data_IF_028221353318
#
_entry.id   IF_028221353318
#
_cell.length_a   1.000
_cell.length_b   1.000
_cell.length_c   1.000
_cell.angle_alpha   90.00
_cell.angle_beta   90.00
_cell.angle_gamma   90.00
#
_symmetry.space_group_name_H-M   'P 1'
#
loop_
_entity.id
_entity.type
_entity.pdbx_description
1 polymer ?
#
# COMPACT_ATOMS: atom_id res chain seq x y z
N UNK A 1 9.88 9.21 -26.94
CA UNK A 1 9.63 7.43 -28.10
C UNK A 1 10.70 7.47 -27.65
N UNK A 2 11.12 6.24 -26.86
CA UNK A 2 13.02 5.73 -27.28
C UNK A 2 12.17 4.32 -26.79
N UNK A 3 12.41 3.71 -28.29
CA UNK A 3 12.24 2.26 -28.61
C UNK A 3 13.56 1.73 -27.97
N UNK A 4 14.15 1.16 -26.88
CA UNK A 4 15.22 0.58 -26.72
C UNK A 4 15.53 -1.23 -26.99
N UNK A 5 15.95 -1.79 -28.13
CA UNK A 5 15.66 -2.95 -28.12
C UNK A 5 15.99 -3.90 -27.23
N UNK A 6 15.12 -4.42 -27.22
CA UNK A 6 14.53 -5.62 -25.44
C UNK A 6 15.12 -7.17 -26.07
N UNK A 7 16.43 -6.77 -25.58
CA UNK A 7 16.91 -8.44 -25.68
C UNK A 7 16.01 -9.63 -24.96
N UNK A 8 15.65 -10.39 -25.28
CA UNK A 8 14.76 -11.32 -24.61
C UNK A 8 15.52 -11.79 -23.85
N UNK A 9 15.64 -12.29 -22.16
CA UNK A 9 16.25 -12.77 -21.25
C UNK A 9 15.61 -13.66 -20.79
N UNK A 10 15.93 -14.76 -21.65
CA UNK A 10 15.22 -16.11 -20.94
C UNK A 10 15.75 -16.78 -19.67
N UNK A 11 14.90 -16.57 -18.80
CA UNK A 11 15.53 -17.25 -17.16
C UNK A 11 15.52 -18.87 -17.33
N UNK A 12 16.24 -19.57 -17.92
CA UNK A 12 17.20 -20.39 -17.23
C UNK A 12 16.36 -20.77 -16.20
N UNK A 13 15.20 -21.95 -15.82
CA UNK A 13 14.47 -22.43 -14.84
C UNK A 13 15.53 -23.47 -14.09
N UNK A 14 16.55 -23.02 -13.67
CA UNK A 14 17.67 -23.86 -12.54
C UNK A 14 16.93 -24.55 -11.67
N UNK A 15 16.52 -25.72 -11.76
CA UNK A 15 15.98 -26.57 -10.62
C UNK A 15 16.78 -26.32 -9.24
N UNK A 16 16.19 -26.77 -8.17
CA UNK A 16 16.96 -25.87 -6.73
C UNK A 16 17.43 -27.32 -6.64
N UNK A 17 19.08 -26.55 -6.28
CA UNK A 17 20.55 -27.38 -6.01
C UNK A 17 20.24 -28.40 -4.89
N UNK A 18 21.03 -29.39 -4.78
CA UNK A 18 21.03 -30.75 -3.86
C UNK A 18 20.56 -30.24 -2.49
N UNK A 19 21.38 -28.95 -2.47
CA UNK A 19 21.40 -28.52 -0.91
C UNK A 19 20.26 -27.66 -0.76
N UNK A 20 19.50 -26.82 -1.34
CA UNK A 20 18.62 -26.31 -1.10
C UNK A 20 16.95 -27.49 -0.70
N UNK A 21 17.41 -28.77 -1.51
CA UNK A 21 16.06 -29.67 -1.42
C UNK A 21 16.55 -30.33 0.30
N UNK A 22 17.77 -30.58 0.41
CA UNK A 22 17.92 -31.16 1.83
C UNK A 22 17.48 -30.06 3.19
N UNK A 23 18.03 -28.85 2.77
CA UNK A 23 17.49 -27.61 3.79
C UNK A 23 16.16 -27.79 4.10
N UNK A 24 15.12 -27.56 2.99
CA UNK A 24 13.99 -28.13 3.16
C UNK A 24 13.12 -29.05 3.58
N UNK A 25 13.64 -30.15 3.46
CA UNK A 25 13.14 -31.47 4.16
C UNK A 25 13.97 -31.65 5.74
N UNK A 26 14.86 -30.92 5.70
CA UNK A 26 14.73 -30.29 7.43
C UNK A 26 14.06 -29.60 8.32
N UNK A 27 14.24 -28.72 7.51
CA UNK A 27 13.03 -27.39 7.98
C UNK A 27 11.48 -28.59 8.14
N UNK A 28 11.03 -29.30 6.94
CA UNK A 28 9.66 -30.12 7.11
C UNK A 28 9.89 -30.87 8.48
N UNK A 29 10.70 -31.52 8.27
CA UNK A 29 10.91 -32.45 9.58
C UNK A 29 10.71 -31.83 10.95
N UNK A 30 11.75 -30.78 11.11
CA UNK A 30 11.89 -29.77 12.42
C UNK A 30 10.59 -29.50 12.46
N UNK A 31 9.55 -28.58 11.76
CA UNK A 31 8.40 -28.21 12.29
C UNK A 31 7.31 -29.41 12.45
N UNK A 32 7.22 -31.24 11.92
CA UNK A 32 6.28 -31.81 11.98
C UNK A 32 6.68 -32.17 13.18
N UNK A 33 8.05 -32.57 13.73
CA UNK A 33 8.25 -32.46 15.46
C UNK A 33 8.02 -31.13 16.34
N UNK A 34 8.57 -30.02 16.29
CA UNK A 34 7.79 -29.33 16.67
C UNK A 34 5.86 -29.28 17.12
N UNK A 35 5.40 -29.51 16.37
CA UNK A 35 3.75 -29.87 16.10
C UNK A 35 3.47 -30.80 16.90
N UNK A 36 4.16 -31.99 16.94
CA UNK A 36 4.18 -33.45 17.89
C UNK A 36 4.30 -32.81 19.01
N UNK A 37 5.54 -31.84 19.57
CA UNK A 37 5.82 -31.66 20.88
C UNK A 37 4.63 -30.97 21.67
N UNK A 38 4.05 -30.06 20.97
CA UNK A 38 3.19 -29.21 21.27
C UNK A 38 1.57 -30.18 21.62
N UNK A 39 1.53 -30.73 20.64
CA UNK A 39 0.27 -31.69 21.36
C UNK A 39 0.59 -32.41 22.22
N UNK A 40 1.84 -33.24 22.29
CA UNK A 40 1.69 -34.01 23.60
C UNK A 40 2.04 -33.12 24.36
N UNK A 41 2.02 -31.75 24.81
CA UNK A 41 2.00 -30.82 25.94
C UNK A 41 0.76 -30.92 26.44
N UNK A 42 -0.12 -30.49 25.01
CA UNK A 42 -1.51 -30.14 25.61
C UNK A 42 -1.92 -31.44 26.22
N UNK A 43 -1.67 -32.78 25.59
CA UNK A 43 -2.82 -34.39 25.87
C UNK A 43 -2.07 -34.32 27.33
N UNK A 44 -0.53 -33.96 27.66
CA UNK A 44 -0.51 -34.21 29.47
C UNK A 44 -0.99 -32.88 30.57
N UNK A 45 -1.33 -31.85 29.72
CA UNK A 45 -1.82 -30.74 30.63
C UNK A 45 -3.53 -31.40 30.87
N UNK A 46 -3.90 -32.11 29.95
CA UNK A 46 -5.05 -32.23 30.14
C UNK A 46 -5.28 -33.84 31.48
N UNK A 47 -4.42 -34.59 31.06
CA UNK A 47 -4.68 -35.38 32.03
C UNK A 47 -3.97 -34.99 33.83
N UNK A 48 -3.87 -33.95 33.94
CA UNK A 48 -3.81 -33.56 35.34
C UNK A 48 -4.81 -32.47 35.80
N UNK A 49 -5.84 -32.38 35.30
CA UNK A 49 -7.63 -31.82 35.76
C UNK A 49 -8.51 -32.52 35.98
N UNK A 50 -8.60 -33.50 36.90
CA UNK A 50 -9.25 -34.58 37.42
C UNK A 50 -9.21 -35.03 38.91
N UNK A 51 -9.57 -33.70 39.39
CA UNK A 51 -10.31 -33.94 40.68
C UNK A 51 -11.36 -32.69 41.62
N UNK A 52 -12.27 -33.44 41.76
CA UNK A 52 -13.21 -32.74 42.57
C UNK A 52 -14.62 -31.72 41.94
N UNK A 53 -15.99 -32.31 42.03
CA UNK A 53 -17.24 -31.38 41.99
C UNK A 53 -18.17 -31.07 43.18
N UNK A 54 -18.91 -30.57 42.78
CA UNK A 54 -20.32 -30.57 43.28
C UNK A 54 -21.34 -29.55 42.68
N UNK A 55 -22.59 -30.31 41.70
CA UNK A 55 -23.76 -30.06 41.95
C UNK A 55 -24.06 -29.02 41.98
N UNK A 56 -25.14 -27.95 40.81
CA UNK A 56 -25.88 -27.44 41.02
C UNK A 56 -26.53 -26.73 40.05
N UNK A 57 -27.38 -27.28 39.21
CA UNK A 57 -28.30 -26.94 38.21
C UNK A 57 -28.64 -25.42 37.87
N UNK A 58 -28.72 -25.23 36.06
CA UNK A 58 -29.51 -24.85 35.64
C UNK A 58 -29.08 -24.52 33.66
N UNK A 59 -29.40 -25.37 33.29
CA UNK A 59 -29.18 -25.11 31.60
C UNK A 59 -29.69 -24.15 30.71
N UNK A 60 -29.06 -24.14 29.44
CA UNK A 60 -29.16 -22.92 28.22
C UNK A 60 -29.16 -21.23 28.79
N UNK A 61 -27.45 -20.99 28.39
CA UNK A 61 -27.59 -20.23 26.85
C UNK A 61 -25.92 -20.41 26.89
N UNK A 62 -25.61 -20.41 25.49
CA UNK A 62 -24.22 -20.12 25.37
C UNK A 62 -24.17 -18.97 25.25
N UNK A 63 -22.96 -18.60 26.08
CA UNK A 63 -22.71 -17.78 26.22
C UNK A 63 -21.65 -16.84 25.24
N UNK A 64 -22.28 -16.17 24.37
CA UNK A 64 -21.50 -15.05 23.66
C UNK A 64 -19.67 -15.25 23.89
N UNK A 65 -19.25 -15.86 22.77
CA UNK A 65 -17.26 -15.49 23.00
C UNK A 65 -17.23 -14.59 23.47
N UNK A 66 -16.27 -14.50 24.71
CA UNK A 66 -15.75 -13.34 24.94
C UNK A 66 -14.57 -12.43 23.76
N UNK A 67 -14.85 -12.28 23.03
CA UNK A 67 -14.45 -11.52 21.83
C UNK A 67 -14.98 -10.45 21.86
N UNK A 68 -16.35 -10.25 21.92
CA UNK A 68 -17.43 -9.31 21.77
C UNK A 68 -16.85 -7.37 22.97
N UNK A 69 -16.79 -8.38 23.96
CA UNK A 69 -17.16 -7.69 25.13
C UNK A 69 -15.86 -6.59 25.29
N UNK A 70 -14.58 -6.83 24.26
CA UNK A 70 -13.31 -6.60 24.12
C UNK A 70 -12.96 -5.08 23.04
N UNK A 71 -14.18 -4.89 22.27
CA UNK A 71 -14.27 -4.07 21.31
C UNK A 71 -15.44 -3.07 21.78
N UNK A 72 -16.38 -3.03 23.10
CA UNK A 72 -17.01 -1.99 23.26
C UNK A 72 -16.54 -0.51 23.43
N UNK A 73 -17.47 0.53 23.10
CA UNK A 73 -17.16 1.60 23.43
C UNK A 73 -17.24 2.12 25.38
N UNK A 74 -16.44 2.54 25.87
CA UNK A 74 -16.36 2.75 27.17
C UNK A 74 -17.78 3.79 27.74
N UNK A 75 -18.00 3.26 29.03
CA UNK A 75 -19.39 4.03 29.79
C UNK A 75 -19.74 5.84 29.48
N UNK A 76 -18.39 6.33 29.17
CA UNK A 76 -18.25 7.67 28.85
C UNK A 76 -18.50 7.63 27.68
N UNK A 77 -18.09 7.03 26.55
CA UNK A 77 -18.37 7.10 25.44
C UNK A 77 -19.34 7.27 25.14
N UNK A 78 -20.10 5.64 25.44
CA UNK A 78 -21.39 5.66 25.39
C UNK A 78 -22.33 7.00 25.88
N UNK A 79 -22.29 7.16 27.37
CA UNK A 79 -22.96 8.47 27.92
C UNK A 79 -22.95 9.64 27.00
N UNK A 80 -22.33 10.20 25.92
CA UNK A 80 -21.41 11.34 25.45
C UNK A 80 -22.35 10.72 24.16
N UNK A 81 -22.62 9.48 23.70
CA UNK A 81 -23.06 9.70 22.12
C UNK A 81 -22.47 9.63 21.22
N UNK A 82 -21.05 9.03 21.61
CA UNK A 82 -20.00 9.59 20.59
C UNK A 82 -19.96 8.31 19.66
N UNK A 83 -20.65 6.78 20.12
CA UNK A 83 -20.98 5.81 18.51
C UNK A 83 -21.76 6.06 17.75
N UNK A 84 -22.93 6.90 17.77
CA UNK A 84 -24.03 8.03 16.70
C UNK A 84 -23.10 8.63 16.16
N UNK A 85 -22.26 9.21 16.86
CA UNK A 85 -21.98 10.50 16.21
C UNK A 85 -20.37 9.65 14.75
N UNK A 86 -20.01 8.86 15.64
CA UNK A 86 -19.58 8.50 14.41
C UNK A 86 -19.52 7.43 13.21
N UNK A 87 -20.69 6.89 13.58
CA UNK A 87 -22.15 6.74 12.47
C UNK A 87 -23.00 7.44 11.96
N UNK A 88 -22.66 8.54 12.44
CA UNK A 88 -22.88 9.75 11.56
C UNK A 88 -21.99 10.02 10.23
N UNK A 89 -20.61 10.28 11.22
CA UNK A 89 -19.15 11.13 10.26
C UNK A 89 -19.43 9.81 9.20
N UNK A 90 -19.73 8.44 9.92
CA UNK A 90 -19.23 7.25 8.87
C UNK A 90 -20.10 7.60 7.00
N UNK A 91 -21.18 7.57 7.78
CA UNK A 91 -23.04 7.63 6.82
C UNK A 91 -22.01 9.03 6.00
N UNK A 92 -21.93 10.11 6.58
CA UNK A 92 -21.92 11.24 5.87
C UNK A 92 -20.48 10.85 4.72
N UNK A 93 -19.87 10.61 5.32
CA UNK A 93 -17.91 10.50 4.38
C UNK A 93 -18.77 9.71 3.30
N UNK A 94 -19.05 8.60 3.23
CA UNK A 94 -19.61 7.55 1.86
C UNK A 94 -20.69 8.65 0.87
N UNK A 95 -21.61 8.88 1.71
CA UNK A 95 -22.70 9.72 1.01
C UNK A 95 -22.17 10.81 0.12
N UNK A 96 -21.54 11.32 0.26
CA UNK A 96 -20.22 12.47 -0.25
C UNK A 96 -19.11 12.31 -0.85
N UNK A 97 -18.30 10.93 -0.66
CA UNK A 97 -17.94 10.07 -1.87
C UNK A 97 -17.82 8.95 -2.42
N UNK A 98 -19.39 9.03 -3.39
CA UNK A 98 -19.67 7.98 -4.29
C UNK A 98 -19.00 6.26 -4.33
N UNK A 99 -17.73 7.30 -4.96
CA UNK A 99 -16.77 6.58 -6.03
C UNK A 99 -16.10 5.90 -4.67
N UNK A 100 -15.70 5.55 -3.21
CA UNK A 100 -15.20 5.22 -2.39
C UNK A 100 -16.35 4.18 -1.66
N UNK A 101 -17.49 4.20 -2.16
CA UNK A 101 -18.67 3.84 -1.62
C UNK A 101 -18.81 2.06 -1.22
N UNK A 102 -17.55 1.37 -2.53
CA UNK A 102 -17.37 0.20 -1.69
C UNK A 102 -16.51 -0.46 -0.94
N UNK A 103 -15.51 1.17 -0.80
CA UNK A 103 -15.11 1.09 0.78
C UNK A 103 -15.78 1.15 2.10
N UNK A 104 -17.48 1.83 2.29
CA UNK A 104 -17.80 1.06 3.34
C UNK A 104 -18.38 -0.03 3.88
N UNK A 105 -17.79 -0.41 4.88
CA UNK A 105 -18.38 -1.72 5.60
C UNK A 105 -20.09 -2.33 5.60
N UNK A 106 -20.64 -1.29 5.66
CA UNK A 106 -22.20 -1.53 5.16
C UNK A 106 -22.73 -1.40 4.26
N UNK A 107 -21.76 -1.43 3.30
CA UNK A 107 -22.41 -1.32 1.94
C UNK A 107 -22.73 -2.30 1.12
N UNK A 108 -24.26 -2.04 0.68
CA UNK A 108 -25.37 -3.31 -0.15
C UNK A 108 -24.33 -3.32 -1.97
N UNK A 109 -24.21 -4.52 -2.10
CA UNK A 109 -24.07 -4.32 -3.84
C UNK A 109 -25.31 -3.57 -4.62
N UNK A 110 -26.09 -3.22 -3.93
CA UNK A 110 -27.51 -2.78 -4.69
C UNK A 110 -26.96 -0.97 -4.61
N UNK A 111 -26.39 -1.11 -3.95
CA UNK A 111 -25.76 0.56 -3.42
C UNK A 111 -24.67 0.96 -4.15
N UNK A 112 -23.58 0.11 -4.32
CA UNK A 112 -22.53 0.28 -5.23
C UNK A 112 -23.19 0.40 -6.35
N UNK A 113 -24.04 -0.38 -7.12
CA UNK A 113 -24.41 -0.06 -8.11
C UNK A 113 -24.72 0.89 -8.63
N UNK A 114 -25.84 1.49 -7.62
CA UNK A 114 -26.84 2.81 -8.04
C UNK A 114 -25.58 3.94 -7.83
N UNK A 115 -24.84 3.70 -7.17
CA UNK A 115 -23.26 5.30 -6.88
C UNK A 115 -22.96 5.73 -7.68
N UNK A 116 -22.84 4.36 -8.69
CA UNK A 116 -22.04 4.45 -10.05
C UNK A 116 -23.01 4.62 -11.26
N UNK A 117 -23.98 4.95 -11.04
CA UNK A 117 -25.01 5.54 -12.14
C UNK A 117 -24.60 7.18 -12.22
N UNK A 118 -23.93 7.82 -11.86
CA UNK A 118 -24.00 9.12 -11.83
C UNK A 118 -23.32 9.13 -13.70
N UNK A 119 -22.94 8.10 -13.99
CA UNK A 119 -22.61 7.38 -15.34
C UNK A 119 -23.89 7.86 -16.14
N UNK A 120 -25.10 7.94 -15.58
CA UNK A 120 -26.40 7.41 -16.47
C UNK A 120 -26.87 9.27 -17.05
N UNK A 121 -26.21 10.13 -16.60
CA UNK A 121 -26.65 11.43 -17.92
C UNK A 121 -26.63 11.32 -19.26
N UNK A 122 -27.93 11.25 -19.98
CA UNK A 122 -27.48 10.87 -21.50
C UNK A 122 -27.44 12.46 -22.36
N UNK A 123 -26.16 12.54 -22.91
CA UNK A 123 -25.89 13.76 -23.86
C UNK A 123 -26.37 13.66 -25.24
N UNK A 124 -27.32 14.34 -25.53
CA UNK A 124 -27.81 14.11 -26.83
C UNK A 124 -26.06 14.22 -28.17
N UNK A 125 -25.56 13.21 -28.01
CA UNK A 125 -24.84 12.92 -28.75
C UNK A 125 -25.06 13.48 -30.53
N UNK A 126 -26.17 13.90 -31.30
CA UNK A 126 -26.52 14.25 -32.40
C UNK A 126 -26.03 15.82 -32.35
N UNK A 127 -26.10 16.53 -31.69
CA UNK A 127 -26.08 17.59 -31.58
C UNK A 127 -24.86 18.37 -31.01
N UNK A 128 -23.71 17.71 -31.33
CA UNK A 128 -22.34 17.77 -30.50
C UNK A 128 -21.28 17.96 -31.90
N UNK A 129 -20.84 19.25 -32.15
CA UNK A 129 -19.59 18.89 -32.96
C UNK A 129 -18.52 18.36 -32.69
N UNK A 130 -17.46 18.01 -33.71
CA UNK A 130 -16.70 16.57 -33.41
C UNK A 130 -15.79 17.06 -32.07
N UNK A 131 -15.30 18.08 -31.87
CA UNK A 131 -14.17 18.71 -31.05
C UNK A 131 -15.17 18.46 -29.53
N UNK A 132 -16.32 18.65 -29.36
CA UNK A 132 -17.12 18.48 -28.63
C UNK A 132 -17.47 17.32 -27.95
N UNK A 133 -18.12 15.98 -28.98
CA UNK A 133 -17.79 14.72 -28.74
C UNK A 133 -15.90 13.98 -28.33
N UNK A 134 -15.23 14.80 -28.74
CA UNK A 134 -13.79 14.07 -28.23
C UNK A 134 -13.95 14.47 -26.58
N UNK A 135 -14.40 15.80 -26.23
CA UNK A 135 -14.37 15.95 -24.21
C UNK A 135 -15.43 15.36 -23.93
N UNK A 136 -16.43 15.27 -24.16
CA UNK A 136 -17.17 14.61 -23.73
C UNK A 136 -16.77 12.97 -23.68
N UNK A 137 -16.36 12.74 -24.52
CA UNK A 137 -15.75 11.11 -24.38
C UNK A 137 -14.41 10.92 -23.38
N UNK A 138 -13.61 12.26 -23.16
CA UNK A 138 -12.57 12.20 -22.63
C UNK A 138 -13.18 12.45 -21.10
N UNK A 139 -13.76 13.18 -20.81
CA UNK A 139 -14.81 13.58 -19.34
C UNK A 139 -15.04 12.58 -19.06
N UNK A 140 -16.49 11.36 -19.62
CA UNK A 140 -16.64 10.39 -19.46
C UNK A 140 -15.72 9.27 -18.93
N UNK A 141 -14.46 8.97 -19.83
CA UNK A 141 -13.29 8.27 -19.68
C UNK A 141 -12.44 8.65 -18.10
N UNK A 142 -12.33 9.83 -18.09
CA UNK A 142 -12.10 10.66 -16.51
C UNK A 142 -12.76 10.27 -15.30
N UNK A 143 -14.13 10.58 -15.50
CA UNK A 143 -14.79 10.21 -14.53
C UNK A 143 -14.87 8.66 -14.17
N UNK A 144 -15.36 7.78 -15.18
CA UNK A 144 -14.90 6.62 -15.18
C UNK A 144 -14.00 6.00 -14.68
N UNK A 145 -12.52 6.42 -14.89
CA UNK A 145 -11.36 6.04 -14.65
C UNK A 145 -10.65 6.31 -13.78
N UNK A 146 -10.25 7.49 -13.40
CA UNK A 146 -9.53 8.32 -12.43
C UNK A 146 -10.43 8.21 -10.93
N UNK A 147 -10.32 7.65 -9.99
CA UNK A 147 -10.60 7.30 -9.26
C UNK A 147 -8.86 7.51 -8.05
N UNK A 148 -8.28 8.10 -7.96
CA UNK A 148 -6.98 7.73 -7.41
C UNK A 148 -6.78 9.53 -6.63
N UNK A 149 -6.72 9.66 -5.88
CA UNK A 149 -5.95 10.70 -5.00
C UNK A 149 -5.73 12.07 -5.64
N UNK A 150 -6.19 12.95 -5.89
CA UNK A 150 -6.19 14.16 -6.75
C UNK A 150 -5.25 14.77 -6.34
N UNK A 151 -4.26 14.55 -5.92
CA UNK A 151 -2.48 15.16 -5.78
C UNK A 151 -1.48 14.09 -5.61
N UNK A 152 -1.86 12.72 -6.01
CA UNK A 152 -0.68 11.57 -5.70
C UNK A 152 -0.82 10.59 -6.47
N UNK A 153 -1.05 10.58 -8.23
CA UNK A 153 -1.14 9.97 -8.73
C UNK A 153 -0.98 9.95 -10.52
N UNK A 154 -1.59 11.12 -10.74
CA UNK A 154 -1.63 11.49 -12.18
C UNK A 154 -0.54 12.30 -12.47
N UNK A 155 0.21 11.62 -13.07
CA UNK A 155 1.54 12.20 -14.41
C UNK A 155 1.52 13.26 -14.90
N UNK A 156 -0.45 13.51 -15.15
CA UNK A 156 -0.43 14.51 -16.15
C UNK A 156 -0.88 15.61 -15.55
N UNK A 157 -1.47 15.70 -14.27
CA UNK A 157 -1.53 16.55 -13.38
C UNK A 157 -0.70 17.46 -12.36
N UNK A 158 0.97 17.18 -13.13
CA UNK A 158 2.20 17.36 -12.61
C UNK A 158 2.59 17.21 -10.94
N UNK A 159 1.93 16.14 -10.34
CA UNK A 159 2.41 15.88 -9.19
C UNK A 159 4.15 15.55 -9.22
N UNK A 160 4.27 15.09 -9.92
CA UNK A 160 5.80 14.61 -9.55
C UNK A 160 6.91 16.39 -9.71
N UNK A 161 6.08 17.29 -10.00
CA UNK A 161 6.56 18.53 -9.42
C UNK A 161 6.47 19.16 -8.31
N UNK A 162 5.71 18.04 -7.60
CA UNK A 162 5.52 18.60 -6.02
C UNK A 162 5.96 18.68 -5.23
N UNK A 163 6.76 17.64 -4.79
CA UNK A 163 8.12 17.27 -3.81
C UNK A 163 7.02 16.17 -3.38
N UNK A 164 8.22 15.67 -1.89
CA UNK A 164 7.55 14.40 -1.34
C UNK A 164 5.86 14.95 -0.70
N UNK A 165 5.28 14.18 -0.76
CA UNK A 165 3.55 14.24 0.26
C UNK A 165 4.32 13.92 1.79
N UNK A 166 3.09 14.05 2.23
CA UNK A 166 3.06 13.51 3.89
C UNK A 166 3.23 12.44 4.20
N UNK A 167 3.05 11.36 3.79
CA UNK A 167 3.24 9.55 3.67
C UNK A 167 4.26 9.49 3.50
N UNK A 168 5.04 9.95 2.17
CA UNK A 168 6.51 10.12 1.46
C UNK A 168 6.22 8.31 0.85
N UNK A 169 5.15 8.34 0.26
CA UNK A 169 5.10 6.80 -0.49
C UNK A 169 5.62 7.09 -2.16
N UNK A 170 5.91 7.79 -2.33
CA UNK A 170 6.57 8.14 -3.85
C UNK A 170 7.77 7.71 -4.09
N UNK A 171 7.88 7.46 -5.44
CA UNK A 171 9.04 6.69 -5.50
C UNK A 171 10.47 7.34 -4.84
N UNK A 172 10.83 8.81 -5.30
CA UNK A 172 12.21 9.20 -4.00
C UNK A 172 12.01 9.00 -3.33
N UNK A 173 11.26 8.41 -1.99
CA UNK A 173 11.10 7.96 -0.64
C UNK A 173 11.36 6.78 -0.86
N UNK A 174 11.33 6.12 -1.93
CA UNK A 174 11.99 4.51 -2.19
C UNK A 174 13.05 3.98 -2.75
N UNK A 175 13.76 5.32 -3.41
CA UNK A 175 14.55 5.14 -4.51
C UNK A 175 15.71 3.89 -3.76
N UNK A 176 16.45 3.97 -2.44
CA UNK A 176 17.17 3.29 -1.71
C UNK A 176 16.28 1.67 -1.83
N UNK A 177 15.33 1.51 -1.70
CA UNK A 177 14.74 0.35 -1.85
C UNK A 177 14.80 -0.36 -3.27
N UNK A 178 14.61 0.75 -3.93
CA UNK A 178 15.06 0.03 -5.25
C UNK A 178 15.89 0.02 -5.54
N UNK A 179 17.14 1.03 -4.97
CA UNK A 179 18.79 0.25 -5.69
C UNK A 179 19.08 -1.22 -5.00
N UNK A 180 18.87 -0.84 -4.00
CA UNK A 180 18.99 -2.47 -2.71
C UNK A 180 18.04 -3.82 -3.55
N UNK A 181 17.07 -3.50 -4.16
CA UNK A 181 16.44 -4.72 -5.16
C UNK A 181 17.01 -5.11 -6.45
N UNK A 182 17.18 -3.77 -6.87
CA UNK A 182 18.20 -4.04 -8.22
C UNK A 182 19.33 -4.70 -8.03
N UNK A 183 20.11 -4.31 -7.39
CA UNK A 183 22.09 -3.96 -7.19
C UNK A 183 22.25 -5.01 -6.03
N UNK A 184 21.49 -4.63 -4.60
CA UNK A 184 21.93 -5.49 -3.48
C UNK A 184 21.57 -6.81 -3.38
N UNK A 185 20.37 -6.90 -4.15
CA UNK A 185 19.93 -8.51 -3.37
C UNK A 185 19.84 -9.93 -4.01
N UNK A 186 20.14 -9.65 -5.84
CA UNK A 186 20.15 -10.54 -6.36
C UNK A 186 21.07 -10.41 -7.59
N UNK A 187 21.79 -9.36 -7.96
CA UNK A 187 22.91 -9.13 -8.23
C UNK A 187 24.11 -9.48 -7.90
N UNK A 188 25.20 -10.11 -8.62
CA UNK A 188 26.24 -10.69 -7.87
C UNK A 188 27.25 -10.46 -9.13
N UNK A 189 27.98 -9.48 -9.37
CA UNK A 189 29.23 -9.53 -9.91
C UNK A 189 30.05 -10.43 -10.16
N UNK A 190 30.46 -11.01 -10.79
CA UNK A 190 31.45 -12.00 -11.40
C UNK A 190 32.66 -11.49 -11.65
N UNK A 191 32.64 -10.55 -12.76
CA UNK A 191 33.83 -9.68 -13.45
C UNK A 191 34.03 -7.84 -13.37
N UNK A 192 34.81 -7.27 -13.74
CA UNK A 192 34.62 -6.38 -14.15
C UNK A 192 33.53 -5.51 -14.82
N UNK A 193 32.98 -6.35 -15.64
CA UNK A 193 32.31 -5.91 -16.44
C UNK A 193 30.81 -5.49 -15.90
N UNK A 194 30.42 -6.28 -14.76
CA UNK A 194 29.45 -6.29 -13.60
C UNK A 194 29.68 -5.02 -13.18
N UNK A 195 30.83 -5.10 -12.57
CA UNK A 195 30.57 -3.95 -11.78
C UNK A 195 30.78 -2.36 -12.73
N UNK A 196 31.38 -2.27 -13.78
CA UNK A 196 31.24 -1.23 -14.80
C UNK A 196 29.43 -1.06 -15.05
N UNK A 197 28.82 -2.16 -15.55
CA UNK A 197 27.31 -2.31 -15.06
C UNK A 197 26.42 -1.43 -14.28
N UNK A 198 27.20 -2.00 -12.64
CA UNK A 198 26.83 -1.44 -11.70
C UNK A 198 26.74 0.27 -11.66
N UNK A 199 28.25 0.88 -11.86
CA UNK A 199 28.54 1.96 -11.97
C UNK A 199 27.95 2.64 -13.11
N UNK A 200 27.29 2.18 -14.11
CA UNK A 200 26.44 2.66 -14.87
C UNK A 200 25.15 2.93 -14.26
N UNK A 201 24.76 1.70 -13.73
CA UNK A 201 22.89 2.09 -13.45
C UNK A 201 23.41 2.74 -11.97
N UNK A 202 24.11 3.19 -11.23
CA UNK A 202 23.96 4.59 -10.63
C UNK A 202 23.92 5.74 -10.64
N UNK A 203 25.03 5.79 -11.91
CA UNK A 203 24.83 7.00 -12.37
C UNK A 203 23.31 7.52 -13.09
N UNK A 204 22.58 6.59 -13.43
CA UNK A 204 21.65 6.90 -14.20
C UNK A 204 20.54 7.15 -12.76
N UNK A 205 20.72 6.85 -12.02
CA UNK A 205 19.95 7.17 -10.38
C UNK A 205 19.97 8.53 -9.99
N UNK A 206 21.77 8.69 -10.32
CA UNK A 206 21.87 10.19 -9.64
C UNK A 206 21.28 11.22 -10.80
N UNK A 207 21.51 11.03 -11.92
CA UNK A 207 20.58 11.72 -13.10
C UNK A 207 19.43 12.06 -12.93
N UNK A 208 18.43 10.66 -12.47
CA UNK A 208 16.91 10.85 -12.24
C UNK A 208 16.89 11.46 -11.16
N UNK A 209 17.79 11.62 -9.59
CA UNK A 209 17.69 12.17 -8.71
C UNK A 209 17.94 13.84 -9.24
N UNK A 210 18.64 14.05 -10.09
CA UNK A 210 19.16 15.63 -10.07
C UNK A 210 18.15 16.28 -11.15
N UNK A 211 17.19 15.33 -12.03
CA UNK A 211 16.42 15.83 -12.74
C UNK A 211 14.95 16.33 -12.05
N UNK A 212 14.66 14.93 -11.02
CA UNK A 212 13.30 15.67 -10.00
C UNK A 212 13.38 16.73 -9.25
N UNK A 213 14.84 16.94 -8.93
CA UNK A 213 14.94 18.49 -8.08
C UNK A 213 14.92 19.49 -9.13
N UNK A 214 15.23 19.54 -10.77
CA UNK A 214 15.00 20.40 -11.45
C UNK A 214 13.27 20.82 -11.85
N UNK A 215 12.68 19.27 -11.78
CA UNK A 215 11.02 19.00 -12.04
C UNK A 215 10.64 20.22 -10.33
N UNK A 216 10.88 19.54 -9.33
CA UNK A 216 10.49 20.77 -8.38
C UNK A 216 10.65 22.06 -8.32
N UNK A 217 12.41 22.79 -9.04
CA UNK A 217 12.12 24.06 -9.52
C UNK A 217 11.21 24.45 -10.29
N UNK A 218 11.25 23.54 -11.17
CA UNK A 218 10.04 23.94 -12.03
C UNK A 218 8.34 24.37 -11.23
N UNK A 219 8.23 23.40 -11.02
CA UNK A 219 7.28 22.98 -10.23
C UNK A 219 6.40 24.71 -9.68
N UNK A 220 7.55 25.15 -8.54
CA UNK A 220 7.93 25.96 -7.77
C UNK A 220 7.42 27.37 -8.73
N UNK A 221 8.09 27.35 -10.05
CA UNK A 221 8.26 28.49 -10.97
C UNK A 221 6.51 28.76 -11.29
N UNK A 222 5.96 27.40 -11.61
CA UNK A 222 4.64 27.20 -11.98
C UNK A 222 3.32 27.54 -11.07
N UNK A 223 4.01 27.98 -9.54
CA UNK A 223 3.16 27.69 -8.50
C UNK A 223 2.10 26.58 -8.13
N UNK A 224 3.15 25.39 -8.53
CA UNK A 224 2.60 23.49 -8.28
C UNK A 224 3.36 23.43 -7.06
N UNK A 225 2.81 24.01 -5.68
CA UNK A 225 3.42 23.82 -4.19
C UNK A 225 2.11 23.41 -3.55
N UNK A 226 2.86 21.94 -2.46
CA UNK A 226 2.00 21.38 -1.53
C UNK A 226 1.51 22.79 -0.41
N UNK A 227 0.50 22.38 0.41
CA UNK A 227 0.46 23.13 1.52
C UNK A 227 2.03 23.12 2.04
N UNK A 228 2.18 23.94 3.36
CA UNK A 228 3.40 24.16 4.07
C UNK A 228 3.22 23.49 4.90
N UNK A 229 2.19 22.63 5.50
CA UNK A 229 2.13 21.31 6.16
C UNK A 229 2.90 20.01 5.90
N UNK A 230 1.91 20.20 4.57
CA UNK A 230 2.76 18.75 3.82
C UNK A 230 4.05 19.04 3.45
N UNK A 231 4.97 20.27 3.15
CA UNK A 231 5.96 20.17 3.05
C UNK A 231 6.50 19.85 3.65
N UNK A 232 6.37 20.02 5.07
CA UNK A 232 7.00 20.07 6.57
C UNK A 232 7.25 18.45 6.76
N UNK A 233 5.64 17.79 6.74
CA UNK A 233 5.71 16.45 7.01
C UNK A 233 6.82 15.91 5.59
N UNK A 234 6.33 15.86 4.61
CA UNK A 234 7.08 15.43 3.45
C UNK A 234 8.63 15.47 3.21
N UNK A 235 9.10 16.26 4.09
CA UNK A 235 10.74 16.62 4.49
C UNK A 235 10.79 16.24 5.59
N UNK A 236 10.58 15.93 6.48
CA UNK A 236 10.69 15.22 7.52
C UNK A 236 10.62 13.88 7.03
N UNK A 237 9.29 13.12 7.06
CA UNK A 237 9.59 11.20 6.21
C UNK A 237 10.89 11.11 5.05
N UNK A 238 10.90 12.20 4.29
CA UNK A 238 12.02 12.12 3.07
C UNK A 238 13.43 11.79 3.82
N UNK A 239 13.81 12.71 5.42
CA UNK A 239 14.78 13.16 5.91
C UNK A 239 14.79 11.38 6.93
N UNK A 240 13.95 11.26 7.65
CA UNK A 240 13.66 10.05 8.47
C UNK A 240 14.07 8.80 7.49
N UNK A 241 13.59 8.62 6.33
CA UNK A 241 13.91 7.30 5.55
C UNK A 241 15.72 7.32 5.03
N UNK A 242 16.49 8.64 5.06
CA UNK A 242 17.51 8.57 4.40
C UNK A 242 18.62 9.75 5.73
N UNK A 243 18.19 9.03 7.00
CA UNK A 243 18.58 10.11 8.09
C UNK A 243 20.04 9.27 8.11
N UNK A 244 20.83 8.79 7.38
CA UNK A 244 22.54 8.74 7.34
C UNK A 244 22.88 9.25 6.52
N UNK A 245 22.25 9.75 5.23
CA UNK A 245 22.92 10.54 4.03
C UNK A 245 22.49 11.85 4.71
N UNK A 246 21.13 12.70 5.33
CA UNK A 246 20.84 13.87 5.86
C UNK A 246 22.30 14.20 7.29
N UNK A 247 22.38 13.03 8.11
CA UNK A 247 23.59 13.34 8.92
C UNK A 247 24.97 13.49 8.68
N UNK A 248 25.27 12.75 7.09
CA UNK A 248 27.02 12.49 7.46
C UNK A 248 26.99 12.76 5.41
N UNK A 249 25.93 13.35 5.00
CA UNK A 249 26.09 13.50 3.38
C UNK A 249 26.86 12.46 2.70
N UNK A 250 27.78 12.44 1.81
CA UNK A 250 28.40 11.11 1.04
C UNK A 250 28.63 10.54 1.89
N UNK A 251 28.84 10.47 3.03
CA UNK A 251 29.47 9.61 3.94
C UNK A 251 28.24 8.53 5.16
N UNK A 252 27.35 8.95 4.71
CA UNK A 252 26.39 8.09 5.43
C UNK A 252 25.33 6.91 4.05
N UNK A 253 26.28 6.59 2.79
CA UNK A 253 25.55 5.87 2.27
C UNK A 253 25.93 4.47 2.33
#
# INVERSE_FOLDING_TARGET
MMVSDEKSITFGRQGPSRERIITIMILAVATIIFIVGIALIAVAAKEKGKDDGTSGTNAAAAAPSDKSAKCDYSEEAKRVGLGEFLDKVKSSYYKLHPYVVYDDPDVTPERIKKEYEINKKDINKAALKPREKKVVAQVKHYLQHVFGQPFDVNYYAGDWMMGPNKRCWQEICNIGRAVQNGLGRYFKPNDASDVELIETKLKTFNASILQYIENMKMGIRKGMVRSKEACEVGFKALRSKYMKVYLNNETGM
#
